data_IF_593824941582
#
_entry.id   IF_593824941582
#
_cell.length_a   1.000
_cell.length_b   1.000
_cell.length_c   1.000
_cell.angle_alpha   90.00
_cell.angle_beta   90.00
_cell.angle_gamma   90.00
#
_symmetry.space_group_name_H-M   'P 1'
#
loop_
_entity.id
_entity.type
_entity.pdbx_description
1 polymer ?
#
# COMPACT_ATOMS: atom_id res chain seq x y z
N UNK A 1 -20.10 1.70 -10.66
CA UNK A 1 -19.78 -0.24 -10.70
C UNK A 1 -19.87 -0.70 -9.25
N UNK A 2 -20.14 -1.80 -9.53
CA UNK A 2 -20.20 -2.65 -7.74
C UNK A 2 -19.56 -3.15 -7.49
N UNK A 3 -19.08 -3.20 -6.08
CA UNK A 3 -17.75 -3.91 -5.93
C UNK A 3 -17.65 -4.85 -5.82
N UNK A 4 -16.06 -5.77 -5.69
CA UNK A 4 -16.10 -7.37 -5.45
C UNK A 4 -16.40 -7.43 -4.02
N UNK A 5 -16.46 -6.81 -3.05
CA UNK A 5 -17.29 -7.09 -1.14
C UNK A 5 -18.35 -7.32 -1.64
N UNK A 6 -19.50 -7.05 -2.54
CA UNK A 6 -20.63 -7.25 -2.79
C UNK A 6 -21.23 -8.46 -3.66
N UNK A 7 -20.23 -8.75 -4.87
CA UNK A 7 -21.00 -9.58 -5.72
C UNK A 7 -19.68 -10.36 -5.86
N UNK A 8 -18.17 -10.69 -5.29
CA UNK A 8 -17.29 -11.81 -5.23
C UNK A 8 -16.56 -11.35 -6.76
N UNK A 9 -16.94 -10.43 -7.64
CA UNK A 9 -16.12 -10.68 -8.71
C UNK A 9 -14.72 -9.66 -8.73
N UNK A 10 -13.76 -10.36 -9.03
CA UNK A 10 -12.59 -9.50 -9.07
C UNK A 10 -12.10 -9.78 -10.61
N UNK A 11 -11.70 -8.37 -11.16
CA UNK A 11 -11.40 -7.81 -12.66
C UNK A 11 -10.16 -8.55 -12.71
N UNK A 12 -9.89 -9.46 -14.24
CA UNK A 12 -9.00 -9.65 -14.85
C UNK A 12 -9.32 -8.94 -15.90
N UNK A 13 -8.39 -7.66 -15.91
CA UNK A 13 -7.70 -6.32 -17.17
C UNK A 13 -7.16 -6.97 -18.37
N UNK A 14 -6.34 -7.93 -17.66
CA UNK A 14 -5.20 -8.70 -18.72
C UNK A 14 -5.65 -9.04 -19.69
N UNK A 15 -6.89 -10.01 -19.45
CA UNK A 15 -7.45 -10.81 -19.89
C UNK A 15 -8.09 -9.91 -21.02
N UNK A 16 -8.69 -9.18 -20.90
CA UNK A 16 -9.37 -8.04 -21.95
C UNK A 16 -8.20 -7.84 -23.34
N UNK A 17 -7.34 -8.03 -23.11
CA UNK A 17 -6.12 -7.65 -24.16
C UNK A 17 -5.32 -8.69 -24.80
N UNK A 18 -6.32 -10.04 -24.77
CA UNK A 18 -6.15 -11.24 -25.29
C UNK A 18 -5.28 -12.11 -24.73
N UNK A 19 -4.12 -11.91 -23.55
CA UNK A 19 -3.53 -12.52 -22.73
C UNK A 19 -4.45 -13.74 -22.04
N UNK A 20 -3.99 -14.84 -21.83
CA UNK A 20 -4.35 -16.30 -21.76
C UNK A 20 -3.81 -15.88 -20.34
N UNK A 21 -5.05 -16.78 -19.25
CA UNK A 21 -4.89 -16.72 -17.97
C UNK A 21 -3.59 -17.64 -17.37
N UNK A 22 -3.28 -18.45 -18.19
CA UNK A 22 -1.71 -19.18 -17.85
C UNK A 22 -0.63 -18.36 -18.23
N UNK A 23 -0.72 -17.16 -19.07
CA UNK A 23 0.46 -16.10 -19.17
C UNK A 23 0.73 -15.16 -18.27
N UNK A 24 -0.65 -14.71 -17.48
CA UNK A 24 -0.92 -13.75 -16.67
C UNK A 24 -0.12 -14.83 -14.89
N UNK A 25 -0.79 -15.97 -15.25
CA UNK A 25 -0.39 -16.51 -13.66
C UNK A 25 1.16 -16.64 -14.07
N UNK A 26 1.78 -17.17 -15.04
CA UNK A 26 2.95 -17.19 -15.17
C UNK A 26 3.93 -16.29 -15.15
N UNK A 27 2.90 -15.03 -15.09
CA UNK A 27 3.71 -13.78 -15.14
C UNK A 27 4.00 -13.25 -13.48
N UNK A 28 2.55 -13.44 -12.65
CA UNK A 28 2.77 -13.27 -11.50
C UNK A 28 3.28 -14.07 -10.80
N UNK A 29 3.92 -15.24 -11.15
CA UNK A 29 4.33 -16.31 -10.21
C UNK A 29 5.81 -16.17 -10.51
N UNK A 30 6.23 -15.77 -11.80
CA UNK A 30 7.57 -15.66 -12.27
C UNK A 30 7.90 -14.26 -11.32
N UNK A 31 7.13 -13.18 -10.94
CA UNK A 31 7.79 -12.24 -10.51
C UNK A 31 7.63 -12.23 -9.27
N UNK A 32 6.94 -12.71 -8.35
CA UNK A 32 7.14 -13.16 -7.16
C UNK A 32 8.49 -13.86 -7.12
N UNK A 33 8.97 -14.92 -7.70
CA UNK A 33 10.18 -15.54 -7.75
C UNK A 33 11.14 -15.17 -7.34
N UNK A 34 10.94 -14.17 -8.89
CA UNK A 34 12.02 -13.12 -9.14
C UNK A 34 12.40 -11.99 -8.13
N UNK A 35 11.13 -11.26 -7.49
CA UNK A 35 11.35 -10.66 -6.31
C UNK A 35 12.09 -11.67 -4.81
N UNK A 36 11.67 -12.56 -4.70
CA UNK A 36 12.17 -13.35 -3.65
C UNK A 36 13.24 -14.45 -3.35
N UNK A 37 13.29 -14.50 -4.63
CA UNK A 37 14.51 -16.04 -4.64
C UNK A 37 15.25 -15.76 -5.98
N UNK A 38 15.04 -14.79 -6.79
CA UNK A 38 16.05 -14.54 -8.36
C UNK A 38 17.37 -14.13 -7.80
N UNK A 39 18.07 -13.52 -8.88
CA UNK A 39 19.26 -12.89 -8.73
C UNK A 39 19.73 -11.91 -8.15
N UNK A 40 20.50 -11.75 -7.43
CA UNK A 40 21.04 -10.54 -6.65
C UNK A 40 20.65 -9.16 -7.17
N UNK A 41 20.56 -9.03 -7.98
CA UNK A 41 20.18 -7.60 -8.59
C UNK A 41 18.61 -7.37 -9.46
N UNK A 42 17.72 -8.39 -8.29
CA UNK A 42 16.54 -8.27 -8.93
C UNK A 42 15.96 -8.58 -7.31
N UNK A 43 16.41 -9.33 -6.41
CA UNK A 43 15.97 -10.08 -5.52
C UNK A 43 16.06 -9.06 -4.37
N UNK A 44 15.07 -8.63 -3.79
CA UNK A 44 14.45 -7.95 -2.18
C UNK A 44 14.48 -8.60 -0.98
N UNK A 45 14.05 -10.08 -0.78
CA UNK A 45 14.02 -10.65 0.41
C UNK A 45 15.43 -11.51 0.53
N UNK A 46 15.42 -11.23 1.93
CA UNK A 46 16.49 -11.88 2.49
C UNK A 46 16.49 -13.63 3.63
N UNK A 47 16.89 -14.23 3.78
CA UNK A 47 16.79 -14.73 4.68
C UNK A 47 17.43 -14.76 5.83
N UNK A 48 17.12 -14.56 7.09
CA UNK A 48 17.58 -14.51 8.22
C UNK A 48 17.84 -15.24 9.65
N UNK A 49 18.57 -16.40 8.91
CA UNK A 49 18.33 -17.64 9.94
C UNK A 49 17.22 -18.65 9.17
N UNK A 50 16.53 -19.91 10.31
CA UNK A 50 16.14 -20.58 9.30
C UNK A 50 14.40 -20.32 9.26
N UNK A 51 14.30 -19.52 9.96
CA UNK A 51 12.77 -19.20 10.32
C UNK A 51 11.91 -17.96 10.16
N UNK A 52 13.17 -16.85 9.78
CA UNK A 52 13.08 -15.59 9.27
C UNK A 52 13.70 -14.85 8.17
N UNK A 53 12.63 -14.18 7.32
CA UNK A 53 13.00 -13.66 6.40
C UNK A 53 12.72 -11.65 6.53
N UNK A 54 13.65 -11.05 5.67
CA UNK A 54 13.55 -10.01 5.53
C UNK A 54 13.39 -9.53 4.10
N UNK A 55 12.63 -8.15 4.02
CA UNK A 55 12.51 -7.60 2.38
C UNK A 55 13.58 -6.46 2.92
N UNK A 56 14.84 -5.85 1.71
CA UNK A 56 15.50 -4.84 2.33
C UNK A 56 15.22 -3.67 0.86
N UNK A 57 15.09 -2.26 1.43
CA UNK A 57 15.43 -1.33 0.91
C UNK A 57 16.61 -1.06 0.11
N UNK A 58 16.90 -1.61 -0.89
CA UNK A 58 17.91 -1.83 -1.53
C UNK A 58 18.52 -0.20 -2.15
N UNK A 59 17.87 1.05 -1.72
CA UNK A 59 18.19 2.23 -2.19
C UNK A 59 18.92 2.41 -1.32
N UNK A 60 18.55 2.23 0.22
CA UNK A 60 18.90 2.91 1.28
C UNK A 60 19.83 1.63 2.26
N UNK A 61 19.74 1.05 2.16
CA UNK A 61 20.05 -0.62 2.82
C UNK A 61 19.73 -1.05 4.04
N UNK A 62 18.73 -0.55 4.24
CA UNK A 62 17.31 -0.72 5.64
C UNK A 62 16.66 -1.75 4.86
N UNK A 63 15.56 -1.98 6.04
CA UNK A 63 14.49 -2.69 6.37
C UNK A 63 13.31 -1.97 6.78
N UNK A 64 12.56 -1.80 5.94
CA UNK A 64 11.34 -1.01 6.40
C UNK A 64 9.87 -1.38 6.73
N UNK A 65 9.33 -1.13 7.62
CA UNK A 65 7.73 -1.91 7.88
C UNK A 65 7.09 -1.48 6.41
N UNK A 66 7.20 -0.65 5.84
CA UNK A 66 6.76 -0.86 4.39
C UNK A 66 6.61 -1.56 3.17
N UNK A 67 7.82 -2.26 2.96
CA UNK A 67 8.59 -3.40 2.69
C UNK A 67 7.63 -5.01 3.02
N UNK A 68 8.14 -4.53 4.36
CA UNK A 68 7.86 -6.23 5.37
C UNK A 68 6.55 -6.28 5.23
N UNK A 69 5.30 -4.90 5.07
CA UNK A 69 4.25 -5.48 5.42
C UNK A 69 3.36 -5.68 3.52
N UNK A 70 4.21 -4.84 2.57
CA UNK A 70 3.67 -5.45 1.43
C UNK A 70 4.15 -6.40 1.50
N UNK A 71 5.31 -7.58 1.72
CA UNK A 71 5.78 -8.64 1.41
C UNK A 71 4.47 -9.49 2.34
N UNK A 72 4.34 -8.99 3.06
CA UNK A 72 2.95 -10.01 4.47
C UNK A 72 1.91 -9.91 2.78
N UNK A 73 1.40 -9.16 2.67
CA UNK A 73 0.23 -9.03 2.21
C UNK A 73 0.64 -9.33 0.28
N UNK A 74 1.29 -9.68 -0.07
CA UNK A 74 1.98 -10.05 -1.31
C UNK A 74 1.95 -12.05 -1.11
N UNK A 75 2.28 -12.65 0.44
CA UNK A 75 2.80 -13.78 0.48
C UNK A 75 0.70 -14.33 0.68
N UNK A 76 0.21 -13.54 1.55
CA UNK A 76 -1.19 -14.11 1.84
C UNK A 76 -2.02 -13.84 0.35
N UNK A 77 -1.43 -13.19 -0.34
CA UNK A 77 -2.65 -13.41 -1.81
C UNK A 77 -1.84 -14.45 -2.41
N UNK A 78 -0.91 -14.47 -2.85
CA UNK A 78 -0.10 -15.62 -3.45
C UNK A 78 -0.20 -16.84 -2.68
N UNK A 79 -0.63 -17.17 -1.15
CA UNK A 79 -0.74 -18.24 -0.65
C UNK A 79 0.87 -18.80 -0.68
N UNK A 80 1.52 -18.05 0.39
CA UNK A 80 2.82 -18.04 0.49
C UNK A 80 2.98 -17.94 2.13
N UNK A 81 2.00 -19.19 2.64
CA UNK A 81 2.04 -19.00 4.56
C UNK A 81 3.71 -19.23 5.38
N UNK A 82 4.16 -19.85 4.50
CA UNK A 82 5.86 -20.03 5.02
C UNK A 82 6.51 -18.97 4.93
N UNK A 83 6.80 -17.93 4.32
CA UNK A 83 7.31 -16.82 4.03
C UNK A 83 6.60 -15.60 4.35
N UNK A 84 5.22 -15.76 4.19
CA UNK A 84 4.77 -15.05 5.67
C UNK A 84 4.90 -15.25 7.52
N UNK A 85 4.85 -16.05 7.30
CA UNK A 85 5.19 -16.34 8.66
C UNK A 85 6.67 -16.24 9.19
N UNK A 86 7.48 -16.55 8.09
CA UNK A 86 9.05 -15.90 8.63
C UNK A 86 9.35 -14.43 7.93
N UNK A 87 8.79 -13.79 7.47
CA UNK A 87 8.49 -12.48 7.36
C UNK A 87 7.94 -11.46 9.02
N UNK A 88 6.24 -12.11 9.34
CA UNK A 88 6.41 -11.93 10.36
C UNK A 88 7.06 -12.01 11.91
N UNK A 89 7.59 -12.93 11.88
CA UNK A 89 8.29 -13.36 13.41
C UNK A 89 9.99 -12.31 12.71
N UNK A 90 10.47 -11.73 11.71
CA UNK A 90 11.43 -11.10 11.60
C UNK A 90 10.61 -9.36 12.21
N UNK A 91 9.45 -9.19 11.76
CA UNK A 91 8.92 -7.90 12.17
C UNK A 91 9.06 -7.67 14.01
N UNK A 92 8.23 -8.76 14.26
CA UNK A 92 7.73 -9.14 15.75
C UNK A 92 9.43 -9.10 16.31
N UNK A 93 10.31 -9.42 15.80
CA UNK A 93 11.38 -9.96 16.53
C UNK A 93 12.40 -8.46 16.50
N UNK A 94 12.61 -7.51 15.72
CA UNK A 94 13.20 -6.91 15.25
C UNK A 94 12.52 -5.17 15.56
N UNK A 95 11.42 -5.22 14.98
CA UNK A 95 10.73 -3.70 14.39
C UNK A 95 9.85 -3.48 15.82
N UNK A 96 9.18 -4.24 16.54
CA UNK A 96 8.57 -3.87 17.89
C UNK A 96 8.69 -3.48 18.75
N UNK A 97 8.41 -2.17 19.12
CA UNK A 97 8.93 -1.28 20.25
C UNK A 97 7.91 -1.63 21.14
N UNK A 98 8.74 -2.49 22.46
CA UNK A 98 7.89 -2.31 23.58
C UNK A 98 8.30 -1.63 24.55
N UNK A 99 8.69 -0.69 24.65
CA UNK A 99 9.10 0.08 26.00
C UNK A 99 8.98 1.39 24.97
N UNK A 100 8.68 2.42 25.70
CA UNK A 100 8.95 4.04 25.59
C UNK A 100 7.50 4.50 25.03
N UNK A 101 7.33 5.90 24.70
CA UNK A 101 5.94 6.67 23.85
C UNK A 101 5.11 5.47 23.12
N UNK A 102 6.33 5.38 21.94
CA UNK A 102 5.81 4.11 21.03
C UNK A 102 5.89 3.28 21.58
N UNK A 103 5.89 2.06 22.47
CA UNK A 103 5.57 0.74 22.68
C UNK A 103 4.48 0.50 22.23
N UNK A 104 4.39 -0.54 21.73
CA UNK A 104 3.01 -1.13 21.03
C UNK A 104 3.27 -0.86 19.67
N UNK A 105 3.54 -0.12 19.07
CA UNK A 105 4.03 0.23 17.02
C UNK A 105 5.68 -0.07 16.92
N UNK A 106 5.96 -0.44 15.48
CA UNK A 106 6.69 -0.52 15.12
C UNK A 106 8.33 0.36 14.59
N UNK A 107 9.21 0.13 14.67
CA UNK A 107 10.27 1.13 14.21
C UNK A 107 10.20 1.18 13.22
N UNK A 108 9.79 2.03 12.11
CA UNK A 108 9.50 1.94 10.76
C UNK A 108 10.96 1.54 9.90
N UNK A 109 11.91 1.62 10.46
CA UNK A 109 13.41 0.98 9.60
C UNK A 109 13.85 0.94 11.09
N UNK A 110 14.43 -0.67 10.26
CA UNK A 110 16.13 -1.06 10.88
C UNK A 110 17.19 -1.66 10.01
N UNK A 111 18.18 -1.66 10.28
CA UNK A 111 19.37 -2.43 9.43
C UNK A 111 19.69 -3.63 9.22
N UNK A 112 19.62 -4.00 7.97
CA UNK A 112 19.57 -5.52 7.80
C UNK A 112 20.01 -6.59 8.53
N UNK A 113 20.53 -6.06 9.62
CA UNK A 113 21.12 -7.55 10.82
C UNK A 113 20.16 -7.13 11.97
N UNK A 114 19.06 -6.46 12.09
CA UNK A 114 18.24 -5.96 12.64
C UNK A 114 17.71 -4.98 13.81
N UNK A 115 19.16 -4.45 14.04
CA UNK A 115 19.47 -3.53 14.87
C UNK A 115 18.34 -2.35 13.98
N UNK A 116 17.78 -1.52 15.79
CA UNK A 116 16.66 -0.45 15.28
C UNK A 116 17.49 0.87 14.21
N UNK A 117 17.37 1.57 13.56
CA UNK A 117 17.53 2.72 12.96
C UNK A 117 16.76 3.71 13.25
N UNK A 118 15.64 3.82 13.77
CA UNK A 118 14.57 4.27 14.11
C UNK A 118 14.13 3.94 15.31
N UNK A 119 13.38 5.13 16.45
CA UNK A 119 12.53 4.68 17.70
C UNK A 119 10.72 4.85 17.46
N UNK A 120 10.73 5.47 16.17
CA UNK A 120 9.27 6.17 15.54
C UNK A 120 8.69 4.95 14.30
N UNK A 121 7.13 4.94 14.56
CA UNK A 121 6.37 4.37 13.15
C UNK A 121 6.09 5.04 12.33
N UNK A 122 5.63 4.55 11.10
CA UNK A 122 5.37 5.01 10.16
C UNK A 122 3.74 4.23 9.60
N UNK A 123 2.51 4.75 9.86
CA UNK A 123 1.04 4.62 10.07
C UNK A 123 1.40 3.30 8.77
N UNK A 124 1.90 3.86 7.46
CA UNK A 124 1.65 2.72 6.22
C UNK A 124 1.84 1.08 6.81
N UNK A 125 2.63 1.08 7.19
CA UNK A 125 3.45 -0.14 7.80
C UNK A 125 1.99 -0.73 8.67
N UNK A 126 1.74 -0.50 10.10
CA UNK A 126 1.03 -1.10 10.98
C UNK A 126 -0.63 -1.18 10.18
N UNK A 127 -0.82 -0.03 9.03
CA UNK A 127 -2.12 -0.59 8.23
C UNK A 127 -2.07 -1.42 7.41
N UNK A 128 -1.32 -1.94 6.56
CA UNK A 128 -0.48 -3.15 6.04
C UNK A 128 -0.83 -4.59 6.65
N UNK A 129 0.07 -4.22 7.96
CA UNK A 129 0.68 -5.30 8.81
C UNK A 129 -0.98 -5.78 9.30
N UNK A 130 -1.62 -4.82 9.88
CA UNK A 130 -3.59 -5.26 10.39
C UNK A 130 -3.96 -6.16 9.28
N UNK A 131 -3.96 -5.49 7.97
CA UNK A 131 -4.87 -6.39 7.11
C UNK A 131 -4.07 -7.32 6.15
N UNK A 132 -3.10 -7.85 6.47
CA UNK A 132 -2.28 -8.87 6.03
C UNK A 132 -2.38 -10.22 6.95
N UNK A 133 -2.17 -9.96 8.46
CA UNK A 133 -2.26 -10.36 9.51
C UNK A 133 -4.31 -10.85 9.51
N UNK A 134 -5.39 -10.22 9.19
CA UNK A 134 -6.78 -10.35 9.26
C UNK A 134 -6.51 -10.91 7.89
N UNK A 135 -6.23 -10.91 6.93
CA UNK A 135 -6.43 -11.97 5.80
C UNK A 135 -5.68 -13.40 6.13
N UNK A 136 -4.19 -13.49 6.60
CA UNK A 136 -3.60 -14.67 6.81
C UNK A 136 -4.65 -15.42 7.96
N UNK A 137 -5.17 -14.68 9.36
CA UNK A 137 -6.26 -15.20 10.05
C UNK A 137 -7.35 -16.13 9.18
N UNK A 138 -8.18 -15.17 8.11
CA UNK A 138 -9.12 -15.81 7.66
C UNK A 138 -8.90 -16.81 6.04
N UNK A 139 -7.60 -16.83 5.70
CA UNK A 139 -7.04 -17.68 4.86
C UNK A 139 -6.68 -19.18 5.59
N UNK A 140 -6.24 -19.13 6.51
CA UNK A 140 -5.29 -20.34 6.43
C UNK A 140 -5.55 -20.50 8.24
N UNK A 141 -6.12 -19.85 8.49
CA UNK A 141 -6.82 -19.87 10.37
C UNK A 141 -5.18 -18.78 11.21
N UNK A 142 -6.05 -19.06 12.53
CA UNK A 142 -4.88 -18.24 13.39
C UNK A 142 -4.28 -19.22 14.17
N UNK A 143 -3.05 -19.30 14.60
CA UNK A 143 -2.06 -20.14 14.69
C UNK A 143 -1.93 -19.53 16.88
N UNK A 144 -0.81 -19.82 17.24
CA UNK A 144 -0.39 -19.18 18.56
C UNK A 144 0.31 -18.40 18.86
N UNK A 145 0.74 -17.19 19.93
CA UNK A 145 1.97 -16.45 20.18
C UNK A 145 2.08 -15.53 19.10
N UNK A 146 3.27 -15.66 18.61
CA UNK A 146 3.33 -14.64 17.31
C UNK A 146 2.89 -14.95 15.89
N UNK A 147 2.15 -15.78 16.26
CA UNK A 147 1.01 -16.69 14.78
C UNK A 147 -0.36 -16.61 14.84
N UNK A 148 -0.43 -16.01 16.47
CA UNK A 148 -2.12 -15.47 16.76
C UNK A 148 -2.22 -13.96 15.78
N UNK A 149 -2.77 -14.66 14.08
CA UNK A 149 -2.37 -13.24 12.95
C UNK A 149 -4.10 -12.35 13.52
N UNK A 150 -5.40 -13.03 13.91
CA UNK A 150 -5.89 -12.01 14.34
C UNK A 150 -6.31 -11.09 15.49
N UNK A 151 -5.15 -11.68 16.53
CA UNK A 151 -5.09 -11.02 17.60
C UNK A 151 -3.79 -9.95 17.98
N UNK A 152 -2.97 -10.10 17.22
CA UNK A 152 -2.35 -9.20 16.27
C UNK A 152 -2.47 -7.97 15.46
N UNK A 153 -3.29 -8.99 14.78
CA UNK A 153 -3.90 -7.09 14.03
C UNK A 153 -5.00 -6.05 14.57
N UNK A 154 -5.67 -6.81 16.09
CA UNK A 154 -6.47 -5.88 16.70
C UNK A 154 -6.02 -4.86 16.98
N UNK A 155 -4.80 -6.17 17.94
CA UNK A 155 -3.66 -5.26 19.09
C UNK A 155 -2.89 -4.18 18.53
N UNK A 156 -2.46 -4.05 17.37
CA UNK A 156 -1.90 -3.30 15.92
C UNK A 156 -3.58 -1.88 16.04
N UNK A 157 -4.47 -2.84 15.30
CA UNK A 157 -5.65 -1.43 15.20
C UNK A 157 -5.64 -0.45 16.65
N UNK A 158 -6.39 -0.86 17.62
CA UNK A 158 -6.38 -0.65 19.05
C UNK A 158 -5.33 0.59 19.00
N UNK A 159 -4.07 0.03 19.32
CA UNK A 159 -2.72 0.71 19.51
C UNK A 159 -2.79 2.05 18.59
N UNK A 160 -3.28 2.11 17.38
CA UNK A 160 -3.59 2.81 15.99
C UNK A 160 -4.21 4.06 16.53
N UNK A 161 -5.24 3.66 17.36
CA UNK A 161 -6.72 4.70 17.42
C UNK A 161 -6.43 5.26 19.14
N UNK A 162 -6.21 4.28 20.05
CA UNK A 162 -6.63 4.43 21.69
C UNK A 162 -4.77 5.11 22.18
N UNK A 163 -3.94 5.21 21.65
CA UNK A 163 -2.76 5.97 21.84
C UNK A 163 -2.52 7.00 22.17
N UNK A 164 -2.24 7.68 23.65
CA UNK A 164 -2.13 8.88 23.96
C UNK A 164 -3.88 9.21 24.85
N UNK A 165 -4.64 7.82 25.33
CA UNK A 165 -5.30 8.18 25.75
C UNK A 165 -5.02 7.49 27.58
N UNK A 166 -3.92 7.34 27.60
CA UNK A 166 -2.99 6.73 28.84
C UNK A 166 -2.09 7.77 28.92
N UNK A 167 -1.72 8.82 30.27
CA UNK A 167 -0.75 9.83 30.05
C UNK A 167 0.25 9.09 29.84
N UNK A 168 1.31 9.73 28.81
CA UNK A 168 2.94 8.99 28.72
C UNK A 168 2.64 7.94 27.55
N UNK A 169 1.38 7.56 26.92
CA UNK A 169 1.45 6.62 25.89
C UNK A 169 1.84 7.03 24.27
N UNK A 170 2.10 8.31 24.23
CA UNK A 170 2.54 8.79 22.45
C UNK A 170 1.32 9.37 22.23
N UNK A 171 0.88 9.31 20.68
CA UNK A 171 0.30 9.52 20.45
C UNK A 171 -0.43 8.92 19.61
N UNK A 172 -1.76 8.87 18.63
CA UNK A 172 -2.53 7.69 17.94
C UNK A 172 -2.01 8.28 16.42
N UNK A 173 -1.86 7.12 15.39
CA UNK A 173 -1.79 7.45 14.18
C UNK A 173 -2.97 7.85 13.57
N UNK A 174 -3.94 7.71 14.01
CA UNK A 174 -5.69 8.56 13.00
C UNK A 174 -5.24 9.67 14.41
N UNK A 175 -5.79 10.80 13.39
CA UNK A 175 -6.27 11.97 14.22
C UNK A 175 -8.02 11.99 14.85
N UNK A 176 -8.20 11.66 16.01
CA UNK A 176 -10.00 11.24 16.61
C UNK A 176 -10.77 12.25 16.10
N UNK A 177 -10.55 14.04 16.05
CA UNK A 177 -11.46 14.95 15.24
C UNK A 177 -11.76 14.56 14.23
N UNK A 178 -10.92 14.25 13.29
CA UNK A 178 -11.33 14.49 11.89
C UNK A 178 -11.13 12.47 11.23
N UNK A 179 -11.14 11.86 11.65
CA UNK A 179 -10.83 9.93 11.32
C UNK A 179 -9.33 10.05 10.60
N UNK A 180 -8.78 10.79 10.12
CA UNK A 180 -7.75 11.04 9.38
C UNK A 180 -6.72 10.68 9.25
N UNK A 181 -5.85 9.75 8.95
CA UNK A 181 -4.48 8.64 9.02
C UNK A 181 -3.47 10.47 8.97
N UNK A 182 -2.42 9.91 9.77
CA UNK A 182 -1.59 11.01 10.02
C UNK A 182 -0.27 10.31 9.64
N UNK A 183 0.56 11.10 8.69
CA UNK A 183 2.04 11.04 8.22
C UNK A 183 2.75 10.54 9.38
N UNK A 184 3.01 10.73 10.33
CA UNK A 184 3.38 10.25 11.77
C UNK A 184 2.60 10.99 13.03
N UNK A 185 2.60 9.73 14.01
CA UNK A 185 1.87 9.98 15.13
C UNK A 185 1.60 11.71 15.46
N UNK A 186 3.19 12.10 15.81
CA UNK A 186 3.20 13.50 16.21
C UNK A 186 3.15 14.98 15.29
N UNK A 187 2.52 14.79 14.43
CA UNK A 187 2.17 15.45 13.44
C UNK A 187 0.99 15.79 13.13
N UNK A 188 0.71 17.09 12.61
CA UNK A 188 -1.04 17.50 12.06
C UNK A 188 -1.02 17.37 10.41
N UNK A 189 -0.38 17.04 9.86
CA UNK A 189 -0.49 16.65 8.51
C UNK A 189 -0.81 14.82 8.04
N UNK A 190 -0.94 14.86 6.68
CA UNK A 190 -0.91 13.77 5.79
C UNK A 190 -0.10 13.40 4.97
N UNK A 191 -0.19 12.00 4.36
CA UNK A 191 0.31 11.68 3.18
C UNK A 191 -1.34 11.20 2.55
N UNK A 192 -1.44 11.61 0.86
CA UNK A 192 -2.44 11.30 0.46
C UNK A 192 -2.71 9.78 0.32
N UNK A 193 -1.66 9.60 0.19
CA UNK A 193 -0.88 7.59 -0.09
C UNK A 193 -0.88 6.87 0.89
N UNK A 194 -1.37 7.51 2.06
CA UNK A 194 -1.94 6.15 3.34
C UNK A 194 -3.22 5.79 3.34
N UNK A 195 -4.18 6.75 2.74
CA UNK A 195 -5.39 6.26 3.04
C UNK A 195 -5.68 5.54 2.00
N UNK A 196 -6.12 4.45 2.91
CA UNK A 196 -6.75 2.53 2.39
C UNK A 196 -7.88 2.74 2.85
N UNK A 197 -9.13 3.56 2.67
CA UNK A 197 -10.88 3.41 2.57
C UNK A 197 -10.88 2.03 2.68
N UNK A 198 -10.80 1.15 1.17
CA UNK A 198 -10.97 0.17 1.31
C UNK A 198 -10.14 -1.17 1.99
N UNK A 199 -9.54 -0.95 2.99
CA UNK A 199 -8.97 -1.16 4.46
C UNK A 199 -9.87 -0.88 5.61
N UNK A 200 -10.09 0.18 6.00
CA UNK A 200 -11.06 0.57 6.87
C UNK A 200 -12.43 -0.04 7.12
N UNK A 201 -12.93 -0.16 5.59
CA UNK A 201 -14.17 -0.86 5.83
C UNK A 201 -14.02 -2.31 6.53
N UNK A 202 -13.10 -2.59 6.29
CA UNK A 202 -13.00 -4.36 6.45
C UNK A 202 -12.24 -4.18 7.99
N UNK A 203 -11.49 -2.96 8.42
CA UNK A 203 -11.39 -3.11 10.00
C UNK A 203 -12.52 -2.84 10.70
N UNK A 204 -13.56 -1.84 10.06
CA UNK A 204 -14.89 -2.24 10.75
C UNK A 204 -15.44 -3.23 10.97
N UNK A 205 -14.81 -4.29 9.86
CA UNK A 205 -15.49 -5.70 10.55
C UNK A 205 -15.07 -6.61 11.57
N UNK A 206 -13.50 -6.17 11.27
CA UNK A 206 -13.06 -7.38 11.89
C UNK A 206 -11.82 -6.87 13.27
N UNK A 207 -11.98 -5.55 13.19
CA UNK A 207 -10.98 -5.19 14.71
C UNK A 207 -12.13 -5.08 15.97
N UNK A 208 -11.73 -4.93 17.08
CA UNK A 208 -12.59 -4.80 18.41
C UNK A 208 -14.02 -4.15 18.44
N UNK A 209 -14.71 -4.36 19.20
CA UNK A 209 -16.26 -4.08 18.98
C UNK A 209 -16.42 -2.33 19.16
N UNK A 210 -15.59 -2.46 20.12
CA UNK A 210 -15.46 -1.03 19.99
C UNK A 210 -15.29 0.39 19.21
N UNK A 211 -13.87 -0.40 18.77
CA UNK A 211 -13.47 0.64 17.50
C UNK A 211 -14.01 0.45 15.87
N UNK A 212 -14.94 -0.40 15.72
CA UNK A 212 -15.30 -0.56 14.28
C UNK A 212 -16.47 0.34 13.89
N UNK A 213 -17.18 1.40 14.79
CA UNK A 213 -17.58 2.90 14.50
C UNK A 213 -16.66 3.75 14.17
N UNK A 214 -15.54 3.73 14.64
CA UNK A 214 -14.50 4.13 14.36
C UNK A 214 -13.74 4.16 12.62
N UNK A 215 -13.63 2.85 12.38
CA UNK A 215 -13.07 2.39 11.54
C UNK A 215 -13.89 2.91 10.07
N UNK A 216 -15.34 2.79 10.12
CA UNK A 216 -16.33 3.16 9.73
C UNK A 216 -16.32 4.13 9.42
N UNK A 217 -15.87 5.29 10.43
CA UNK A 217 -16.02 6.81 9.75
C UNK A 217 -14.81 7.15 9.17
N UNK A 218 -13.62 6.69 9.49
CA UNK A 218 -12.56 7.00 9.03
C UNK A 218 -12.37 6.55 7.37
N UNK A 219 -12.91 5.22 6.89
CA UNK A 219 -13.48 4.99 5.69
C UNK A 219 -14.28 6.13 4.64
N UNK A 220 -14.78 6.62 5.45
CA UNK A 220 -15.76 7.57 4.85
C UNK A 220 -14.92 9.04 4.78
N UNK A 221 -14.30 9.20 6.07
CA UNK A 221 -13.40 10.71 5.95
C UNK A 221 -12.32 10.97 5.09
N UNK A 222 -11.89 9.44 5.03
CA UNK A 222 -10.77 9.40 3.79
C UNK A 222 -11.04 9.28 2.38
N UNK A 223 -12.79 8.64 2.01
CA UNK A 223 -12.64 8.69 0.82
C UNK A 223 -12.65 10.73 0.36
N UNK A 224 -13.36 10.90 1.49
CA UNK A 224 -14.27 12.67 1.22
C UNK A 224 -12.27 13.55 1.24
N UNK A 225 -11.43 13.23 1.45
CA UNK A 225 -10.07 13.80 1.82
C UNK A 225 -9.62 13.31 0.30
N UNK A 226 -9.27 12.56 -0.24
CA UNK A 226 -9.16 12.25 -1.34
C UNK A 226 -9.29 12.82 -2.62
N UNK A 227 -10.43 13.12 -2.60
CA UNK A 227 -11.15 14.42 -3.76
C UNK A 227 -11.01 15.92 -2.77
N UNK A 228 -10.38 15.92 -2.35
CA UNK A 228 -9.34 17.37 -2.09
C UNK A 228 -7.95 17.52 -2.27
N UNK A 229 -7.60 16.04 -2.18
CA UNK A 229 -6.46 15.72 -2.21
C UNK A 229 -5.45 16.07 -3.82
N UNK A 230 -6.58 15.46 -4.42
CA UNK A 230 -6.48 14.91 -5.63
C UNK A 230 -6.65 15.83 -6.41
N UNK A 231 -5.99 16.48 -7.55
CA UNK A 231 -5.97 17.97 -7.63
C UNK A 231 -7.16 17.57 -9.37
N UNK A 232 -7.99 18.66 -9.32
CA UNK A 232 -9.39 18.45 -10.61
C UNK A 232 -9.22 17.80 -11.84
N UNK A 233 -8.13 18.68 -12.09
CA UNK A 233 -8.09 18.37 -13.88
C UNK A 233 -6.54 17.90 -13.92
N UNK A 234 -5.40 16.89 -13.38
CA UNK A 234 -4.79 16.05 -13.50
C UNK A 234 -4.66 15.02 -12.68
N UNK A 235 -5.31 14.89 -11.62
CA UNK A 235 -5.64 13.52 -10.88
C UNK A 235 -4.55 13.63 -9.67
N UNK A 236 -3.61 14.23 -9.90
CA UNK A 236 -2.22 14.02 -9.23
C UNK A 236 -2.34 14.65 -8.14
N UNK A 237 -1.90 13.88 -6.60
CA UNK A 237 -1.53 14.65 -5.30
C UNK A 237 -0.19 14.69 -4.73
N UNK A 238 0.14 15.00 -3.97
CA UNK A 238 0.99 15.45 -3.47
C UNK A 238 1.79 14.24 -2.33
N UNK A 239 2.77 14.12 -2.02
CA UNK A 239 3.69 13.27 -0.84
C UNK A 239 3.15 13.72 0.62
N UNK A 240 3.05 15.00 0.95
CA UNK A 240 2.42 15.65 2.09
C UNK A 240 1.25 16.07 1.61
N UNK A 241 0.38 16.13 2.55
CA UNK A 241 -0.76 17.29 2.20
C UNK A 241 -1.17 17.70 3.80
N UNK A 242 -2.01 18.70 3.49
CA UNK A 242 -2.84 19.14 4.48
C UNK A 242 -4.17 18.64 5.37
N UNK A 243 -4.73 18.40 5.70
CA UNK A 243 -5.76 17.43 6.04
C UNK A 243 -7.26 18.40 5.52
N UNK A 244 -7.13 19.55 5.02
CA UNK A 244 -7.83 20.32 3.47
C UNK A 244 -7.21 19.81 2.49
N UNK A 245 -6.40 19.22 2.26
CA UNK A 245 -6.04 18.08 1.28
C UNK A 245 -5.19 19.37 -0.13
N UNK A 246 -4.67 20.36 0.89
CA UNK A 246 -3.37 21.24 0.42
C UNK A 246 -2.08 20.75 0.65
N UNK A 247 -1.06 20.85 -0.46
CA UNK A 247 0.22 19.79 -0.32
C UNK A 247 0.92 20.65 0.53
N UNK A 248 1.38 19.93 1.66
CA UNK A 248 2.01 20.38 2.54
C UNK A 248 3.27 20.24 2.40
N UNK A 249 4.29 21.77 2.69
CA UNK A 249 5.50 21.37 2.25
C UNK A 249 6.47 21.41 3.72
N UNK A 250 7.28 20.37 3.52
CA UNK A 250 8.01 20.31 4.74
C UNK A 250 9.14 21.43 4.43
N UNK A 251 9.94 21.63 5.64
CA UNK A 251 11.03 22.68 5.93
C UNK A 251 12.16 21.99 5.10
N UNK A 252 12.67 23.14 4.77
CA UNK A 252 13.99 23.09 3.85
C UNK A 252 14.94 22.08 4.18
N UNK A 253 15.89 21.37 3.64
CA UNK A 253 16.03 21.74 2.00
C UNK A 253 14.99 20.91 1.69
N UNK A 254 13.72 19.64 2.61
CA UNK A 254 13.24 18.55 1.33
C UNK A 254 12.10 19.11 1.37
N UNK A 255 11.53 19.07 0.21
CA UNK A 255 10.16 19.48 -0.48
C UNK A 255 9.57 18.38 -0.47
N UNK A 256 7.57 18.08 0.06
CA UNK A 256 7.07 16.86 -0.08
C UNK A 256 5.68 17.61 -0.81
N UNK A 257 5.73 18.78 -1.08
CA UNK A 257 4.48 19.56 -1.93
C UNK A 257 4.07 18.97 -3.60
N UNK A 258 5.14 18.15 -3.75
CA UNK A 258 4.88 17.88 -5.26
C UNK A 258 4.41 16.34 -5.72
N UNK A 259 3.68 16.19 -6.74
CA UNK A 259 3.64 14.69 -7.26
C UNK A 259 5.05 13.77 -7.42
N UNK A 260 5.38 12.95 -6.38
CA UNK A 260 6.73 11.73 -6.58
C UNK A 260 6.85 11.06 -5.52
N UNK A 261 7.67 9.90 -5.94
CA UNK A 261 7.60 8.74 -4.95
C UNK A 261 6.44 8.49 -4.17
N UNK A 262 5.87 8.50 -3.01
CA UNK A 262 5.34 8.02 -2.55
C UNK A 262 3.81 8.28 -2.94
N UNK A 263 3.62 9.65 -3.27
CA UNK A 263 2.55 10.14 -3.95
C UNK A 263 1.81 9.13 -5.29
N UNK A 264 2.87 8.04 -5.46
CA UNK A 264 2.66 7.55 -6.76
C UNK A 264 1.51 6.33 -6.14
N UNK A 265 1.53 6.10 -4.93
CA UNK A 265 0.49 4.85 -4.44
C UNK A 265 -0.79 5.04 -4.54
N UNK A 266 -1.15 6.87 -4.51
CA UNK A 266 -2.51 7.31 -4.40
C UNK A 266 -3.56 6.73 -5.32
N UNK A 267 -3.11 7.17 -6.58
CA UNK A 267 -3.88 6.01 -7.72
C UNK A 267 -4.08 4.81 -7.62
N UNK A 268 -2.93 4.08 -7.43
CA UNK A 268 -3.55 2.27 -7.39
C UNK A 268 -4.19 2.26 -6.05
N UNK A 269 -4.14 3.00 -5.06
CA UNK A 269 -5.39 2.84 -3.74
C UNK A 269 -6.89 2.98 -4.16
N UNK A 270 -7.15 3.88 -4.88
CA UNK A 270 -8.26 4.96 -5.46
C UNK A 270 -8.58 3.88 -6.05
N UNK A 271 -7.94 2.89 -6.98
CA UNK A 271 -8.56 2.61 -7.77
C UNK A 271 -8.56 0.64 -7.80
N UNK A 272 -7.82 0.55 -6.62
CA UNK A 272 -8.70 -0.93 -5.43
C UNK A 272 -9.60 -0.54 -4.63
N UNK A 273 -9.91 0.85 -4.04
CA UNK A 273 -11.27 1.09 -3.14
C UNK A 273 -12.38 0.80 -4.23
N UNK A 274 -12.42 1.61 -5.90
CA UNK A 274 -13.20 1.56 -5.99
C UNK A 274 -14.01 0.04 -6.84
N UNK A 275 -12.85 -0.97 -7.19
CA UNK A 275 -13.08 -2.24 -7.61
C UNK A 275 -13.71 -3.07 -6.32
N UNK A 276 -13.03 -2.45 -5.06
CA UNK A 276 -14.17 -3.24 -3.53
C UNK A 276 -15.18 -3.00 -3.02
N UNK A 277 -15.32 -2.09 -3.31
CA UNK A 277 -16.35 -1.21 -2.92
C UNK A 277 -17.20 -0.18 -3.51
N UNK A 278 -16.97 -0.37 -4.76
CA UNK A 278 -17.13 0.50 -5.69
C UNK A 278 -17.48 1.93 -6.42
N UNK A 279 -17.69 2.67 -7.37
CA UNK A 279 -17.70 3.83 -7.27
C UNK A 279 -19.20 4.60 -7.61
N UNK A 280 -19.67 4.54 -6.84
CA UNK A 280 -20.97 5.50 -6.91
C UNK A 280 -21.28 6.55 -7.66
N UNK A 281 -20.50 7.45 -8.19
CA UNK A 281 -20.34 9.08 -8.41
C UNK A 281 -19.66 9.08 -9.49
N UNK A 282 -18.48 8.20 -9.66
CA UNK A 282 -17.74 8.20 -10.85
C UNK A 282 -16.57 8.64 -10.83
N UNK A 283 -16.07 9.53 -9.54
CA UNK A 283 -15.31 10.22 -8.98
C UNK A 283 -13.97 9.70 -9.15
N UNK A 284 -13.53 8.20 -8.60
CA UNK A 284 -12.67 7.18 -9.08
C UNK A 284 -12.01 7.33 -10.64
N UNK A 285 -13.26 6.88 -10.96
CA UNK A 285 -12.94 7.41 -12.53
C UNK A 285 -12.45 8.16 -13.10
N UNK A 286 -13.10 9.52 -13.06
CA UNK A 286 -12.16 10.40 -13.40
C UNK A 286 -11.24 10.94 -13.10
N UNK A 287 -10.52 10.56 -11.72
CA UNK A 287 -9.24 10.95 -10.98
C UNK A 287 -8.22 9.86 -12.02
N UNK A 288 -8.84 8.22 -11.77
CA UNK A 288 -8.18 7.88 -12.90
C UNK A 288 -7.58 8.14 -14.30
N UNK A 289 -8.56 8.78 -15.31
CA UNK A 289 -8.44 9.46 -16.35
C UNK A 289 -8.00 10.34 -16.59
N UNK A 290 -7.63 11.12 -15.64
CA UNK A 290 -7.27 12.63 -15.92
C UNK A 290 -5.59 12.31 -15.35
N UNK A 291 -4.88 11.62 -14.56
CA UNK A 291 -3.86 10.49 -14.28
C UNK A 291 -3.41 10.26 -15.54
N UNK A 292 -3.67 9.24 -16.27
CA UNK A 292 -3.38 8.13 -17.34
C UNK A 292 -3.29 9.58 -18.74
N UNK A 293 -4.75 10.38 -18.65
CA UNK A 293 -4.73 11.28 -20.01
C UNK A 293 -3.58 12.41 -19.48
N UNK A 294 -3.09 12.95 -18.41
CA UNK A 294 -1.84 13.63 -18.27
C UNK A 294 -0.97 12.85 -18.85
N UNK A 295 -0.30 11.56 -18.07
CA UNK A 295 1.03 11.77 -18.65
C UNK A 295 0.79 11.33 -20.31
N UNK A 296 -0.04 10.57 -20.97
CA UNK A 296 -0.01 10.30 -22.06
C UNK A 296 0.37 12.05 -23.14
N UNK A 297 -0.77 12.97 -23.02
CA UNK A 297 -1.05 14.02 -23.42
C UNK A 297 0.72 14.67 -23.07
N UNK A 298 1.28 14.85 -21.83
CA UNK A 298 2.23 15.42 -21.68
C UNK A 298 3.98 15.03 -21.54
N UNK A 299 3.66 13.35 -22.01
CA UNK A 299 4.94 13.27 -21.81
C UNK A 299 4.72 11.79 -22.35
N UNK A 300 3.80 11.43 -23.18
CA UNK A 300 3.85 10.54 -24.59
C UNK A 300 4.00 9.41 -23.75
N UNK A 301 3.65 8.93 -22.62
CA UNK A 301 3.59 7.86 -21.79
C UNK A 301 5.02 7.64 -21.19
N UNK A 302 5.59 8.70 -21.17
CA UNK A 302 6.95 8.39 -20.25
C UNK A 302 6.65 8.19 -18.72
N UNK A 303 7.20 8.08 -17.86
CA UNK A 303 6.91 8.23 -16.30
C UNK A 303 8.01 8.59 -15.94
N UNK A 304 9.24 9.27 -16.41
CA UNK A 304 10.26 10.12 -15.89
C UNK A 304 10.22 11.48 -15.01
N UNK A 305 9.09 12.21 -15.24
CA UNK A 305 9.48 13.52 -14.72
C UNK A 305 8.73 13.62 -13.29
N UNK A 306 9.12 14.44 -12.85
CA UNK A 306 8.36 15.37 -11.33
C UNK A 306 7.25 16.27 -11.74
N UNK A 307 6.32 16.54 -10.95
CA UNK A 307 5.42 17.69 -11.12
C UNK A 307 5.10 18.10 -9.85
N UNK A 308 4.44 19.62 -9.64
CA UNK A 308 3.44 19.78 -8.80
C UNK A 308 1.97 19.38 -9.06
N UNK A 309 0.92 19.37 -8.04
CA UNK A 309 0.02 18.39 -8.46
C UNK A 309 -0.96 19.06 -9.72
N UNK A 310 -0.88 20.44 -10.04
CA UNK A 310 -1.52 21.13 -11.21
C UNK A 310 -0.88 20.55 -12.50
N UNK A 311 0.27 19.95 -12.46
CA UNK A 311 0.93 19.78 -13.35
C UNK A 311 1.91 19.96 -14.30
N UNK A 312 2.55 21.25 -13.60
CA UNK A 312 3.97 22.35 -13.53
C UNK A 312 4.94 21.67 -13.34
N UNK A 313 5.80 21.37 -14.22
CA UNK A 313 7.24 20.35 -14.72
C UNK A 313 8.24 20.67 -12.67
N UNK A 314 8.89 19.94 -12.70
CA UNK A 314 9.76 20.33 -11.37
C UNK A 314 11.11 19.74 -11.89
N UNK A 315 12.16 20.79 -11.61
CA UNK A 315 13.70 20.03 -12.66
C UNK A 315 14.22 18.31 -11.46
N UNK A 316 14.44 17.61 -12.25
CA UNK A 316 14.97 16.29 -11.71
C UNK A 316 13.95 15.06 -12.60
N UNK A 317 14.81 13.94 -11.80
CA UNK A 317 13.83 13.15 -12.72
C UNK A 317 12.91 11.63 -11.72
N UNK A 318 12.09 10.95 -11.90
CA UNK A 318 11.65 10.50 -10.90
C UNK A 318 12.00 9.34 -10.42
N UNK A 319 12.35 9.04 -9.43
CA UNK A 319 12.92 8.07 -8.50
C UNK A 319 12.83 6.81 -9.05
N UNK A 320 11.37 6.51 -9.69
CA UNK A 320 10.44 5.27 -9.20
C UNK A 320 10.02 5.17 -10.72
N UNK A 321 10.84 4.94 -11.53
CA UNK A 321 9.39 5.29 -13.01
C UNK A 321 8.96 3.89 -13.62
N UNK A 322 9.42 3.05 -12.77
CA UNK A 322 8.78 1.47 -13.16
C UNK A 322 7.61 1.37 -11.97
N UNK A 323 7.68 1.69 -10.54
CA UNK A 323 6.54 1.71 -10.00
C UNK A 323 5.30 2.87 -10.51
N UNK A 324 5.99 3.84 -11.15
CA UNK A 324 5.23 5.22 -11.62
C UNK A 324 4.07 4.78 -12.36
N UNK A 325 5.25 3.88 -13.41
CA UNK A 325 4.27 3.30 -14.91
C UNK A 325 3.11 2.32 -14.24
N UNK A 326 3.30 1.46 -13.10
CA UNK A 326 2.88 0.20 -12.19
C UNK A 326 1.73 1.27 -12.04
N UNK A 327 1.40 1.97 -11.08
CA UNK A 327 0.41 2.56 -10.43
C UNK A 327 -0.55 3.10 -11.61
N UNK A 328 0.25 3.52 -12.39
CA UNK A 328 -0.46 4.44 -14.09
C UNK A 328 -1.58 3.74 -13.81
N UNK A 329 -1.00 2.21 -14.71
CA UNK A 329 -1.53 0.76 -15.17
C UNK A 329 -2.53 0.46 -14.30
N UNK A 330 -2.43 0.38 -13.19
CA UNK A 330 -3.31 -0.01 -12.19
C UNK A 330 -4.92 1.13 -12.10
N UNK A 331 -4.83 2.22 -12.45
CA UNK A 331 -5.84 3.23 -12.88
C UNK A 331 -7.24 2.17 -14.03
N UNK A 332 -6.25 1.67 -14.80
CA UNK A 332 -6.72 0.44 -15.79
C UNK A 332 -7.79 -0.17 -14.51
N UNK A 333 -7.40 -0.80 -13.32
CA UNK A 333 -8.81 -1.73 -13.30
C UNK A 333 -10.06 -1.01 -13.06
N UNK A 334 -10.66 0.27 -13.24
CA UNK A 334 -11.80 0.90 -13.04
C UNK A 334 -11.59 1.31 -14.65
N UNK A 335 -11.13 1.72 -15.68
CA UNK A 335 -11.02 2.15 -16.56
C UNK A 335 -11.12 0.82 -18.25
N UNK A 336 -11.90 2.03 -19.30
CA UNK A 336 -12.50 0.94 -19.93
C UNK A 336 -12.48 1.33 -21.71
N UNK A 337 -11.24 2.35 -21.16
CA UNK A 337 -10.95 2.71 -23.05
C UNK A 337 -9.44 2.45 -23.79
N UNK A 338 -9.41 3.53 -24.61
CA UNK A 338 -8.31 2.96 -25.55
C UNK A 338 -6.67 3.21 -24.66
N UNK A 339 -7.04 4.59 -23.68
CA UNK A 339 -5.97 4.98 -23.40
C UNK A 339 -5.31 3.79 -21.85
N UNK A 340 -6.45 3.57 -21.02
CA UNK A 340 -5.85 2.60 -20.54
C UNK A 340 -5.65 1.28 -20.91
N UNK A 341 -6.20 0.21 -22.11
CA UNK A 341 -5.40 -0.62 -22.47
C UNK A 341 -3.84 -0.40 -23.01
N UNK A 342 -3.50 0.96 -23.19
CA UNK A 342 -2.42 1.33 -23.87
C UNK A 342 -1.63 0.75 -22.62
N UNK A 343 -1.91 1.93 -21.73
CA UNK A 343 -1.20 1.62 -19.68
C UNK A 343 -1.12 0.35 -19.41
N UNK A 344 -2.16 -1.10 -19.76
CA UNK A 344 -1.79 -2.01 -19.67
C UNK A 344 -0.99 -2.76 -19.96
N UNK A 345 -0.77 -2.77 -21.67
CA UNK A 345 0.46 -3.09 -22.57
C UNK A 345 1.78 -2.73 -22.32
N UNK A 346 1.65 -1.36 -22.11
CA UNK A 346 3.41 -0.98 -21.49
C UNK A 346 3.46 -1.50 -20.04
N UNK A 347 2.67 -1.88 -19.04
CA UNK A 347 2.49 -2.04 -17.93
C UNK A 347 3.04 -3.73 -18.08
N UNK A 348 2.09 -4.68 -18.95
CA UNK A 348 2.62 -5.91 -18.90
C UNK A 348 3.83 -6.34 -19.74
N UNK A 349 4.24 -5.65 -20.82
CA UNK A 349 5.99 -5.66 -21.43
C UNK A 349 6.95 -5.29 -20.79
N UNK A 350 6.76 -4.27 -19.57
CA UNK A 350 7.75 -3.77 -18.62
C UNK A 350 8.69 -4.79 -17.80
N UNK A 351 9.73 -5.27 -17.74
CA UNK A 351 10.38 -5.72 -16.62
C UNK A 351 10.25 -5.58 -15.20
N UNK A 352 10.78 -5.94 -14.45
CA UNK A 352 11.00 -5.59 -13.08
C UNK A 352 12.10 -4.69 -13.17
N UNK A 353 12.17 -3.65 -12.44
CA UNK A 353 13.57 -3.11 -12.38
C UNK A 353 14.43 -3.82 -11.51
N UNK A 354 15.90 -3.74 -12.02
CA UNK A 354 16.89 -4.14 -11.96
C UNK A 354 18.22 -3.08 -11.01
N UNK A 355 19.16 -3.15 -10.28
CA UNK A 355 20.10 -2.30 -9.40
C UNK A 355 19.37 -1.55 -8.09
N UNK A 356 20.07 -0.56 -7.84
CA UNK A 356 20.01 -0.34 -6.14
C UNK A 356 18.83 -0.36 -6.13
N UNK A 357 18.06 0.83 -7.31
CA UNK A 357 16.56 1.75 -6.72
C UNK A 357 15.34 0.35 -6.64
N UNK A 358 15.64 -0.81 -7.31
CA UNK A 358 14.43 -1.31 -7.38
C UNK A 358 13.55 -1.74 -6.24
N UNK A 359 13.61 -1.78 -5.44
CA UNK A 359 12.70 -2.24 -3.92
C UNK A 359 11.16 -1.48 -4.36
N UNK A 360 11.13 -0.09 -4.58
CA UNK A 360 9.81 0.58 -3.95
C UNK A 360 9.07 0.58 -5.37
N UNK A 361 9.60 0.85 -6.86
CA UNK A 361 9.58 -0.17 -7.62
C UNK A 361 9.01 -1.24 -8.21
N UNK A 362 9.25 -2.28 -7.76
CA UNK A 362 9.38 -3.87 -7.32
C UNK A 362 7.94 -4.10 -7.02
N UNK A 363 7.90 -3.41 -5.54
CA UNK A 363 6.78 -3.74 -4.68
C UNK A 363 5.68 -3.43 -5.38
N UNK A 364 5.33 -1.79 -6.16
CA UNK A 364 4.13 -1.15 -6.56
C UNK A 364 3.71 -2.01 -8.06
N UNK A 365 5.03 -2.69 -8.80
CA UNK A 365 4.91 -3.26 -9.75
C UNK A 365 3.86 -4.79 -9.54
N UNK A 366 4.34 -5.41 -8.35
CA UNK A 366 3.75 -6.72 -8.15
C UNK A 366 2.23 -6.28 -7.21
N UNK A 367 2.28 -5.31 -6.94
CA UNK A 367 0.50 -4.89 -6.56
C UNK A 367 -0.01 -4.72 -7.63
N UNK A 368 0.40 -4.04 -8.41
CA UNK A 368 -0.63 -3.72 -9.82
C UNK A 368 -0.71 -4.83 -10.74
N UNK A 369 -0.08 -5.77 -11.03
CA UNK A 369 -0.17 -7.09 -11.56
C UNK A 369 -1.10 -7.88 -10.70
N UNK A 370 -0.64 -8.01 -9.32
CA UNK A 370 -2.16 -8.83 -8.50
C UNK A 370 -3.54 -8.09 -8.50
N UNK A 371 -3.55 -6.52 -8.71
CA UNK A 371 -4.68 -5.82 -8.90
C UNK A 371 -5.03 -6.53 -10.22
N UNK A 372 -4.56 -6.23 -11.30
CA UNK A 372 -4.79 -6.17 -12.95
C UNK A 372 -5.45 -7.64 -13.47
N UNK A 373 -4.47 -8.61 -12.70
CA UNK A 373 -4.94 -9.68 -13.04
C UNK A 373 -5.74 -10.63 -11.64
N UNK A 374 -6.60 -9.82 -11.37
CA UNK A 374 -7.45 -10.14 -10.39
C UNK A 374 -7.49 -11.30 -9.07
N UNK A 375 -6.13 -11.03 -8.94
CA UNK A 375 -5.71 -11.74 -7.52
C UNK A 375 -5.43 -10.72 -6.51
N UNK A 376 -5.76 -9.68 -6.09
CA UNK A 376 -5.70 -9.02 -4.92
C UNK A 376 -7.45 -8.89 -4.73
N UNK A 377 -7.71 -10.01 -3.43
CA UNK A 377 -8.88 -10.31 -3.46
C UNK A 377 -8.96 -10.26 -1.54
N UNK A 378 -9.93 -9.44 -1.47
CA UNK A 378 -10.49 -9.40 0.10
C UNK A 378 -11.22 -11.25 0.45
N UNK A 379 -9.82 -11.66 1.47
CA UNK A 379 -10.42 -13.28 2.66
C UNK A 379 -11.15 -13.14 3.11
N UNK A 380 -12.24 -13.54 2.83
CA UNK A 380 -13.32 -13.34 4.35
C UNK A 380 -13.14 -14.21 5.34
N UNK A 381 -13.30 -14.38 6.25
CA UNK A 381 -13.24 -15.36 7.54
C UNK A 381 -14.12 -16.93 6.47
N UNK A 382 -13.34 -17.76 6.95
CA UNK A 382 -14.18 -19.39 6.90
C UNK A 382 -15.24 -19.36 7.23
N UNK A 383 -16.59 -19.63 6.47
CA UNK A 383 -17.57 -20.08 7.62
C UNK A 383 -17.53 -21.66 8.54
N UNK A 384 -17.84 -20.90 9.61
CA UNK A 384 -17.22 -22.44 10.46
C UNK A 384 -18.46 -23.47 10.23
N UNK A 385 -17.64 -24.51 9.65
CA UNK A 385 -18.53 -25.48 9.15
C UNK A 385 -19.34 -26.36 10.48
N UNK A 386 -20.36 -26.06 11.01
CA UNK A 386 -21.23 -26.39 11.86
C UNK A 386 -21.49 -27.85 11.83
#
# INVERSE_FOLDING_TARGET
MEGAYYNGQYLNRLERLGYSQAEIDNKLERTFEEMFYGPEGVRLCHCAGPDMMYIEDTGNHDVRTEGMSYAMMFCVQMNRQKEFDCLWRWVVTHMYLTEGENAGYFAWSCHTDGSKNSDGPAPDGEEFFAMSLFFAANRWGSGEGVLDYASWARRILHACVHKGEEAGSGFPMWNPENHLIKFIPNCEFTDPSYHLPHFYELFALWSDECDRPFWHAAAAASRQYLRKACHARTGLSAEYAEYDGRPHRGDQPDRHDWFFSDAYRTLGNIALDAQWFGDKDGWAQETAAHIQHFFEEKEHGQTNGIYLIDGTPVEGNALHPVGLLATIAQGSLILDDACADEWLRRFFSTPLRSGPRRYYDNCLYLFALLALSGHYRIWFPQEATV
#
